data_IF_972985960664
#
_entry.id   IF_972985960664
#
_cell.length_a   1.000
_cell.length_b   1.000
_cell.length_c   1.000
_cell.angle_alpha   90.00
_cell.angle_beta   90.00
_cell.angle_gamma   90.00
#
_symmetry.space_group_name_H-M   'P 1'
#
loop_
_entity.id
_entity.type
_entity.pdbx_description
1 polymer ?
#
# COMPACT_ATOMS: atom_id res chain seq x y z
N UNK A 1 52.50 -4.02 58.14
CA UNK A 1 52.32 -2.58 58.07
C UNK A 1 52.58 -2.23 56.82
N UNK A 2 51.49 -1.56 55.97
CA UNK A 2 50.20 -0.93 56.49
C UNK A 2 48.88 -0.59 55.95
N UNK A 3 47.79 -1.38 56.36
CA UNK A 3 46.53 -0.55 55.46
C UNK A 3 46.56 0.66 55.16
N UNK A 4 45.64 0.85 53.99
CA UNK A 4 45.21 2.07 53.71
C UNK A 4 43.60 1.61 53.32
N UNK A 5 42.42 2.06 53.56
CA UNK A 5 41.06 1.79 53.73
C UNK A 5 40.65 2.70 52.58
N UNK A 6 39.13 2.14 52.16
CA UNK A 6 38.30 2.63 51.35
C UNK A 6 38.23 4.08 51.95
N UNK A 7 37.01 4.48 50.57
CA UNK A 7 35.39 4.38 51.10
C UNK A 7 34.69 4.10 49.79
N UNK A 8 34.10 3.29 49.75
CA UNK A 8 32.65 3.24 49.39
C UNK A 8 31.76 4.38 48.80
N UNK A 9 31.32 4.68 47.93
CA UNK A 9 29.82 5.54 47.50
C UNK A 9 28.73 4.82 46.90
N UNK A 10 27.73 4.72 48.31
CA UNK A 10 26.37 4.67 47.96
C UNK A 10 25.63 5.64 46.92
N UNK A 11 24.97 4.98 46.13
CA UNK A 11 23.64 5.13 45.50
C UNK A 11 23.35 6.49 45.43
N UNK A 12 23.06 7.08 44.02
CA UNK A 12 21.85 8.04 43.91
C UNK A 12 20.73 7.00 42.78
N UNK A 13 19.65 6.61 43.26
CA UNK A 13 18.77 6.21 41.93
C UNK A 13 17.97 7.18 41.86
N UNK A 14 17.88 7.61 40.21
CA UNK A 14 16.73 8.56 40.14
C UNK A 14 15.33 8.50 39.74
N UNK A 15 14.50 8.91 40.25
CA UNK A 15 13.03 8.68 40.00
C UNK A 15 12.31 8.75 38.83
N UNK A 16 11.62 8.06 38.68
CA UNK A 16 10.65 7.71 37.18
C UNK A 16 9.32 8.86 37.23
N UNK A 17 10.14 9.63 36.08
CA UNK A 17 9.05 10.74 35.84
C UNK A 17 7.66 9.92 35.36
N UNK A 18 6.93 10.28 36.08
CA UNK A 18 5.17 10.23 35.96
C UNK A 18 4.77 11.17 34.76
N UNK A 19 4.47 10.74 33.96
CA UNK A 19 3.54 11.69 32.64
C UNK A 19 2.03 11.17 32.90
N UNK A 20 1.83 11.85 33.16
CA UNK A 20 0.38 12.47 33.65
C UNK A 20 -0.71 12.57 32.46
N UNK A 21 -1.52 11.73 32.16
CA UNK A 21 -2.33 11.38 31.32
C UNK A 21 -3.56 12.80 31.71
N UNK A 22 -2.94 13.00 30.55
CA UNK A 22 -3.88 14.42 29.84
C UNK A 22 -5.21 13.95 28.89
N UNK A 23 -6.29 14.06 28.99
CA UNK A 23 -7.29 13.47 28.74
C UNK A 23 -7.38 14.32 27.04
N UNK A 24 -7.63 14.05 26.32
CA UNK A 24 -7.56 14.92 24.66
C UNK A 24 -9.27 14.77 24.55
N UNK A 25 -10.53 15.86 24.91
CA UNK A 25 -11.42 15.90 24.39
C UNK A 25 -11.71 15.38 22.86
N UNK A 26 -12.73 14.60 22.92
CA UNK A 26 -13.27 14.50 21.38
C UNK A 26 -13.96 15.78 21.07
N UNK A 27 -13.50 16.00 19.01
CA UNK A 27 -13.87 17.18 18.59
C UNK A 27 -13.12 16.82 17.13
N UNK A 28 -14.13 16.67 16.14
CA UNK A 28 -15.21 16.98 15.25
C UNK A 28 -15.25 16.05 14.10
N UNK A 29 -16.67 16.09 13.80
CA UNK A 29 -16.96 15.18 12.76
C UNK A 29 -16.45 15.62 11.54
N UNK A 30 -15.63 15.94 10.82
CA UNK A 30 -15.27 16.35 9.65
C UNK A 30 -16.66 15.71 8.50
N UNK A 31 -17.60 16.67 8.01
CA UNK A 31 -18.71 16.55 7.12
C UNK A 31 -18.21 16.71 5.81
N UNK A 32 -18.61 15.66 5.51
CA UNK A 32 -18.56 15.33 3.98
C UNK A 32 -20.13 16.45 3.17
N UNK A 33 -19.63 17.56 2.70
CA UNK A 33 -20.24 18.04 2.09
C UNK A 33 -21.01 18.05 0.73
N UNK A 34 -22.04 17.88 0.83
CA UNK A 34 -21.97 17.42 -0.64
C UNK A 34 -23.47 19.13 -1.22
N UNK A 35 -22.42 19.85 -1.68
CA UNK A 35 -23.32 20.73 -2.64
C UNK A 35 -24.34 20.57 -3.75
N UNK A 36 -25.76 20.29 -3.33
CA UNK A 36 -26.82 20.24 -3.94
C UNK A 36 -26.87 22.06 -4.51
N UNK A 37 -26.73 21.67 -6.09
CA UNK A 37 -26.94 22.79 -7.08
C UNK A 37 -28.66 22.89 -7.12
N UNK A 38 -29.19 24.05 -6.85
CA UNK A 38 -30.48 24.34 -6.67
C UNK A 38 -30.69 25.48 -7.43
N UNK A 39 -31.26 25.31 -9.17
CA UNK A 39 -31.59 25.97 -9.91
C UNK A 39 -33.28 26.53 -9.62
N UNK A 40 -33.61 27.71 -9.46
CA UNK A 40 -35.00 28.23 -9.19
C UNK A 40 -35.65 28.10 -10.59
N UNK A 41 -36.80 28.37 -10.05
CA UNK A 41 -38.42 28.27 -10.52
C UNK A 41 -37.90 29.14 -11.64
N UNK A 42 -39.93 28.91 -12.99
CA UNK A 42 -40.20 28.83 -14.07
C UNK A 42 -41.51 28.39 -14.19
N UNK A 43 -42.10 29.36 -13.99
CA UNK A 43 -43.77 28.91 -13.71
C UNK A 43 -44.25 28.96 -15.63
N UNK A 44 -45.08 27.90 -15.80
CA UNK A 44 -46.19 28.41 -16.64
C UNK A 44 -46.93 27.04 -17.16
N UNK A 45 -48.30 27.12 -17.24
CA UNK A 45 -49.52 26.31 -17.10
C UNK A 45 -49.54 25.46 -18.30
N UNK A 46 -49.75 24.38 -18.46
CA UNK A 46 -50.40 23.22 -19.49
C UNK A 46 -50.97 21.50 -19.37
N UNK A 47 -52.61 22.32 -19.34
CA UNK A 47 -53.40 20.36 -19.10
C UNK A 47 -52.94 19.58 -20.18
N UNK A 48 -52.23 18.24 -19.37
CA UNK A 48 -53.11 17.68 -20.63
C UNK A 48 -52.81 16.13 -19.78
N UNK A 49 -53.76 14.73 -20.18
CA UNK A 49 -53.94 13.69 -19.88
C UNK A 49 -52.89 12.62 -20.15
N UNK A 50 -52.78 11.64 -18.95
CA UNK A 50 -52.00 10.21 -19.80
C UNK A 50 -51.57 9.54 -18.07
N UNK A 51 -52.21 8.40 -17.74
CA UNK A 51 -51.51 7.05 -17.66
C UNK A 51 -50.53 6.80 -17.00
N UNK A 52 -50.55 5.94 -15.24
CA UNK A 52 -49.68 5.85 -14.54
C UNK A 52 -49.02 4.55 -14.76
N UNK A 53 -47.89 4.81 -13.95
CA UNK A 53 -47.11 3.51 -13.92
C UNK A 53 -46.26 3.92 -12.63
N UNK A 54 -46.53 2.88 -11.46
CA UNK A 54 -45.64 2.94 -10.44
C UNK A 54 -44.88 2.57 -10.49
N UNK A 55 -43.53 3.45 -10.53
CA UNK A 55 -42.63 3.17 -10.37
C UNK A 55 -41.78 3.88 -9.04
N UNK A 56 -41.21 2.83 -8.34
CA UNK A 56 -40.67 2.16 -7.29
C UNK A 56 -39.23 2.83 -7.25
N UNK A 57 -39.24 4.28 -7.27
CA UNK A 57 -37.83 5.07 -7.44
C UNK A 57 -36.96 4.00 -6.17
N UNK A 58 -36.38 3.03 -6.61
CA UNK A 58 -34.71 2.56 -6.28
C UNK A 58 -33.88 3.79 -6.21
N UNK A 59 -34.08 4.11 -4.48
CA UNK A 59 -32.59 5.13 -4.06
C UNK A 59 -31.60 4.31 -4.45
N UNK A 60 -30.99 4.96 -5.33
CA UNK A 60 -29.11 4.22 -5.83
C UNK A 60 -28.52 5.06 -4.34
N UNK A 61 -27.96 4.09 -3.67
CA UNK A 61 -27.53 3.72 -2.13
C UNK A 61 -26.40 4.45 -2.82
N UNK A 62 -26.27 5.74 -2.35
CA UNK A 62 -24.72 6.77 -2.03
C UNK A 62 -23.93 5.93 -1.38
N UNK A 63 -22.97 5.33 -2.14
CA UNK A 63 -22.10 4.41 -1.56
C UNK A 63 -21.34 4.98 -0.70
N UNK A 64 -21.74 4.67 1.00
CA UNK A 64 -21.59 5.39 2.12
C UNK A 64 -20.00 5.59 2.45
N UNK A 65 -19.39 6.76 2.59
CA UNK A 65 -18.17 7.18 3.00
C UNK A 65 -17.81 7.01 4.26
N UNK A 66 -18.27 5.28 4.35
CA UNK A 66 -18.04 4.82 5.91
C UNK A 66 -16.92 4.15 6.05
N UNK A 67 -16.19 4.13 7.34
CA UNK A 67 -14.96 3.19 7.60
C UNK A 67 -15.43 1.18 7.24
N UNK A 68 -14.11 0.77 6.99
CA UNK A 68 -14.57 -1.01 7.07
C UNK A 68 -15.23 -1.30 8.68
N UNK A 69 -16.10 -2.48 8.55
CA UNK A 69 -16.60 -3.13 9.40
C UNK A 69 -15.21 -4.16 9.99
N UNK A 70 -14.96 -4.15 11.36
CA UNK A 70 -13.73 -4.51 12.14
C UNK A 70 -14.21 -6.34 11.95
N UNK A 71 -15.07 -6.93 12.35
CA UNK A 71 -15.45 -8.23 11.88
C UNK A 71 -15.62 -8.62 10.71
N UNK A 72 -15.65 -8.38 9.56
CA UNK A 72 -15.76 -8.58 8.19
C UNK A 72 -14.10 -8.18 8.26
N UNK A 73 -13.53 -7.29 8.19
CA UNK A 73 -11.69 -7.16 8.23
C UNK A 73 -11.38 -8.19 8.36
N UNK A 74 -11.84 -8.90 10.26
CA UNK A 74 -11.15 -10.29 10.64
C UNK A 74 -11.62 -11.26 10.10
N UNK A 75 -12.36 -11.55 8.79
CA UNK A 75 -12.96 -13.09 8.02
C UNK A 75 -12.25 -12.45 6.48
N UNK A 76 -12.21 -11.55 6.28
CA UNK A 76 -11.63 -11.05 5.27
C UNK A 76 -10.27 -11.41 5.60
N UNK A 77 -9.33 -11.01 6.38
CA UNK A 77 -7.83 -11.45 6.47
C UNK A 77 -7.41 -13.04 6.36
N UNK A 78 -8.62 -13.83 6.77
CA UNK A 78 -8.73 -15.33 6.95
C UNK A 78 -8.75 -15.77 5.14
N UNK A 79 -10.00 -15.59 4.72
CA UNK A 79 -9.81 -15.26 2.88
C UNK A 79 -8.55 -15.14 2.56
N UNK A 80 -8.20 -14.19 2.27
CA UNK A 80 -6.78 -13.82 2.28
C UNK A 80 -5.50 -14.29 2.45
N UNK A 81 -5.88 -15.28 3.74
CA UNK A 81 -4.48 -16.12 4.19
C UNK A 81 -5.10 -17.63 3.10
N UNK A 82 -6.38 -17.66 2.77
CA UNK A 82 -6.47 -18.94 1.86
C UNK A 82 -5.86 -18.47 0.52
N UNK A 83 -6.51 -17.50 0.01
CA UNK A 83 -6.05 -17.24 -1.31
C UNK A 83 -4.30 -17.15 -1.16
N UNK A 84 -3.88 -16.65 -0.54
CA UNK A 84 -2.16 -17.14 -0.32
C UNK A 84 -2.15 -17.72 -0.67
N UNK A 85 -2.14 -19.09 0.11
CA UNK A 85 -1.50 -20.71 0.19
C UNK A 85 -2.36 -21.44 -0.91
N UNK A 86 -3.08 -21.09 -1.44
CA UNK A 86 -4.05 -21.38 -2.92
C UNK A 86 -3.02 -21.05 -4.15
N UNK A 87 -3.01 -19.74 -4.34
CA UNK A 87 -2.12 -18.57 -5.27
C UNK A 87 -1.53 -18.53 -5.27
N UNK A 88 -0.08 -18.59 -4.45
CA UNK A 88 1.30 -18.11 -4.16
C UNK A 88 0.91 -16.50 -4.42
N UNK A 89 0.28 -15.59 -4.28
CA UNK A 89 0.37 -14.28 -5.00
C UNK A 89 0.34 -12.97 -3.96
N UNK A 90 1.43 -13.71 -2.56
CA UNK A 90 2.13 -12.26 -1.83
C UNK A 90 2.70 -11.41 -2.59
N UNK A 91 3.76 -11.58 -3.46
CA UNK A 91 4.37 -10.37 -3.62
C UNK A 91 3.55 -9.55 -4.67
N UNK A 92 2.48 -9.53 -5.46
CA UNK A 92 1.62 -8.65 -6.10
C UNK A 92 0.62 -8.50 -5.48
N UNK A 93 -0.03 -8.68 -4.15
CA UNK A 93 -0.92 -7.93 -2.74
C UNK A 93 0.55 -7.33 -1.84
N UNK A 94 1.23 -7.59 -1.76
CA UNK A 94 2.49 -5.95 -1.21
C UNK A 94 2.66 -5.31 -2.18
N UNK A 95 2.75 -5.47 -3.75
CA UNK A 95 2.95 -4.48 -4.27
C UNK A 95 1.43 -3.75 -4.81
N UNK A 96 0.45 -4.05 -5.01
CA UNK A 96 -0.69 -3.66 -5.05
C UNK A 96 -0.86 -2.68 -3.81
N UNK A 97 -0.45 -3.02 -2.20
CA UNK A 97 -0.90 -1.88 -1.04
C UNK A 97 0.52 -0.78 -1.19
N UNK A 98 1.23 -0.60 -1.76
CA UNK A 98 2.52 -0.45 -2.29
C UNK A 98 2.01 0.93 -3.18
N UNK A 99 1.40 0.42 -4.03
CA UNK A 99 0.88 1.54 -5.33
C UNK A 99 -0.22 2.09 -5.08
N UNK A 100 -1.36 1.61 -4.44
CA UNK A 100 -1.92 2.54 -4.05
C UNK A 100 -1.66 3.55 -3.22
N UNK A 101 -0.55 3.04 -1.89
CA UNK A 101 -0.77 4.44 -0.82
C UNK A 101 0.88 5.18 -1.22
N UNK A 102 1.99 4.53 -2.54
CA UNK A 102 3.00 5.31 -3.01
C UNK A 102 2.62 6.98 -3.66
N UNK A 103 1.39 6.97 -3.83
CA UNK A 103 0.51 8.09 -4.75
C UNK A 103 0.99 9.57 -3.92
N UNK A 104 0.81 9.22 -2.42
CA UNK A 104 0.89 10.72 -1.57
C UNK A 104 1.70 11.31 -1.94
N UNK A 105 1.44 12.47 -1.52
CA UNK A 105 1.73 13.67 -1.81
C UNK A 105 1.51 14.89 0.03
N UNK A 106 2.90 14.92 0.47
CA UNK A 106 2.27 15.50 2.02
C UNK A 106 2.19 17.36 1.97
N UNK A 107 2.62 17.70 0.59
CA UNK A 107 2.16 19.07 0.21
C UNK A 107 0.94 19.24 0.12
N UNK A 108 0.08 18.34 -0.35
CA UNK A 108 -1.38 18.66 -0.46
C UNK A 108 -2.15 18.14 0.83
N UNK A 109 -3.11 19.61 1.38
CA UNK A 109 -3.87 18.21 2.44
C UNK A 109 -5.06 17.67 2.38
N UNK A 110 -5.66 18.75 1.10
CA UNK A 110 -7.01 17.71 0.70
C UNK A 110 -7.17 16.52 0.23
N UNK A 111 -7.93 15.98 1.22
CA UNK A 111 -8.46 14.14 0.42
C UNK A 111 -9.89 14.47 -0.41
N UNK A 112 -9.47 13.76 -1.68
CA UNK A 112 -8.46 12.48 -1.75
C UNK A 112 -7.49 13.06 -2.64
N UNK A 113 -7.93 14.39 -3.25
CA UNK A 113 -6.06 15.32 -4.23
C UNK A 113 -5.31 14.74 -3.88
N UNK A 114 -4.70 14.66 -2.11
CA UNK A 114 -3.18 14.24 -1.73
C UNK A 114 -2.77 13.11 -2.35
N UNK A 115 -4.08 12.20 -2.76
CA UNK A 115 -3.18 10.52 -3.12
C UNK A 115 -2.63 9.47 -1.77
N UNK A 116 -2.38 8.59 -2.04
CA UNK A 116 -1.85 7.66 -0.76
C UNK A 116 -3.59 6.25 -1.04
N UNK A 117 -3.07 5.91 0.05
CA UNK A 117 -3.78 4.45 0.21
C UNK A 117 -5.79 4.62 0.70
N UNK A 118 -6.00 4.55 -0.60
CA UNK A 118 -7.93 5.34 -0.59
C UNK A 118 -8.53 4.05 -1.31
N UNK A 119 -8.12 3.60 -2.26
CA UNK A 119 -8.59 2.43 -2.99
C UNK A 119 -8.50 2.94 -4.23
N UNK A 120 -8.33 3.99 -4.58
CA UNK A 120 -8.32 4.93 -6.12
C UNK A 120 -7.31 3.86 -6.75
N UNK A 121 -6.76 2.89 -7.16
CA UNK A 121 -5.78 2.45 -7.70
C UNK A 121 -6.78 1.43 -8.51
N UNK A 122 -7.84 0.54 -7.93
CA UNK A 122 -9.23 -0.10 -8.43
C UNK A 122 -9.48 0.69 -9.45
N UNK A 123 -9.67 1.58 -9.95
CA UNK A 123 -10.45 2.15 -11.44
C UNK A 123 -9.09 2.46 -12.09
N UNK A 124 -9.87 2.08 -13.65
CA UNK A 124 -8.93 1.36 -14.78
C UNK A 124 -8.40 2.91 -15.17
N UNK A 125 -8.56 4.20 -15.05
CA UNK A 125 -7.94 4.91 -14.93
C UNK A 125 -6.36 4.35 -14.75
N UNK A 126 -6.10 4.84 -13.09
CA UNK A 126 -5.35 4.54 -12.43
C UNK A 126 -4.83 3.49 -12.73
N UNK A 127 -4.82 2.41 -12.80
CA UNK A 127 -4.66 0.51 -13.64
C UNK A 127 -4.15 1.07 -14.82
N UNK A 128 -4.47 1.79 -15.37
CA UNK A 128 -3.82 2.30 -16.78
C UNK A 128 -2.50 2.75 -16.84
N UNK A 129 -1.89 3.15 -15.74
CA UNK A 129 -0.91 4.43 -15.25
C UNK A 129 0.71 3.08 -15.62
N UNK A 130 1.28 3.62 -16.52
CA UNK A 130 2.74 2.80 -16.72
C UNK A 130 3.25 1.81 -14.96
N UNK A 131 3.37 2.43 -14.70
CA UNK A 131 4.14 1.70 -12.90
C UNK A 131 2.57 0.88 -12.66
N UNK A 132 1.19 0.65 -12.79
CA UNK A 132 0.48 0.07 -12.48
C UNK A 132 0.79 -1.54 -13.42
N UNK A 133 1.37 -1.31 -13.96
CA UNK A 133 1.35 -2.35 -15.28
C UNK A 133 0.79 -4.08 -14.53
N UNK A 134 -0.01 -4.32 -14.79
CA UNK A 134 -0.42 -6.17 -14.43
C UNK A 134 -1.08 -5.96 -12.73
N UNK A 135 -1.08 -5.07 -12.22
CA UNK A 135 -1.70 -4.66 -11.28
C UNK A 135 -3.66 -5.62 -11.07
N UNK A 136 -4.09 -4.88 -12.14
CA UNK A 136 -5.45 -5.65 -12.26
C UNK A 136 -5.60 -7.31 -11.93
N UNK A 137 -4.53 -7.96 -12.18
CA UNK A 137 -4.78 -9.08 -11.69
C UNK A 137 -5.04 -9.97 -10.28
N UNK A 138 -3.95 -8.37 -9.43
CA UNK A 138 -4.33 -8.80 -8.02
C UNK A 138 -5.36 -8.39 -7.40
N UNK A 139 -6.05 -7.73 -8.17
CA UNK A 139 -7.51 -6.90 -8.24
C UNK A 139 -8.32 -7.59 -8.38
N UNK A 140 -8.46 -8.67 -9.52
CA UNK A 140 -9.29 -10.04 -9.73
C UNK A 140 -9.31 -10.74 -8.69
N UNK A 141 -7.67 -11.26 -8.18
CA UNK A 141 -7.79 -11.72 -7.02
C UNK A 141 -8.22 -11.81 -5.87
N UNK A 142 -8.46 -10.58 -5.48
CA UNK A 142 -9.27 -10.21 -4.17
C UNK A 142 -10.66 -9.32 -4.43
N UNK A 143 -10.94 -9.73 -5.52
CA UNK A 143 -12.73 -9.33 -5.60
C UNK A 143 -13.43 -10.59 -5.21
N UNK A 144 -13.52 -11.61 -5.07
CA UNK A 144 -14.29 -12.19 -4.65
C UNK A 144 -14.06 -12.03 -3.15
N UNK A 145 -13.16 -11.87 -2.17
CA UNK A 145 -13.12 -11.58 -0.84
C UNK A 145 -13.68 -9.83 -0.63
N UNK A 146 -13.86 -9.25 -1.60
CA UNK A 146 -14.70 -7.43 -1.86
C UNK A 146 -15.82 -8.05 -1.57
N UNK A 147 -16.61 -8.95 -2.60
CA UNK A 147 -18.00 -9.38 -3.09
C UNK A 147 -18.57 -10.05 -1.48
N UNK A 148 -17.74 -10.75 -1.27
CA UNK A 148 -18.10 -11.46 0.20
C UNK A 148 -18.10 -10.00 1.67
N UNK A 149 -17.60 -9.09 1.52
CA UNK A 149 -17.37 -8.57 2.54
C UNK A 149 -17.67 -6.85 2.10
N UNK A 150 -19.23 -6.81 2.03
CA UNK A 150 -19.68 -5.25 1.44
C UNK A 150 -19.38 -4.10 2.50
N UNK A 151 -18.84 -4.36 3.80
CA UNK A 151 -18.25 -3.01 5.02
C UNK A 151 -17.24 -3.26 5.34
N UNK A 152 -16.66 -4.09 3.78
CA UNK A 152 -15.06 -3.45 3.76
C UNK A 152 -14.66 -2.90 2.62
N UNK A 153 -14.08 -1.59 3.23
CA UNK A 153 -13.63 -0.59 2.12
C UNK A 153 -12.43 -1.14 0.90
N UNK A 154 -12.37 -1.11 -0.45
CA UNK A 154 -10.65 -1.06 -1.20
C UNK A 154 -9.95 -0.70 -0.25
N UNK A 155 -9.84 0.55 0.20
CA UNK A 155 -8.54 1.15 0.69
C UNK A 155 -8.27 0.27 1.81
N UNK A 156 -8.68 -0.21 2.58
CA UNK A 156 -8.48 -1.31 3.74
C UNK A 156 -7.90 -2.81 2.97
N UNK A 157 -8.75 -2.80 2.18
CA UNK A 157 -8.52 -4.71 1.94
C UNK A 157 -7.33 -4.69 1.04
N UNK A 158 -6.78 -3.62 0.54
CA UNK A 158 -5.42 -3.67 -0.03
C UNK A 158 -4.49 -3.57 0.91
N UNK A 159 -4.33 -2.82 1.96
CA UNK A 159 -3.65 -3.04 3.04
C UNK A 159 -3.40 -4.44 3.81
N UNK A 160 -4.97 -4.74 3.96
CA UNK A 160 -4.79 -5.74 4.80
C UNK A 160 -4.40 -6.83 4.02
N UNK A 161 -4.57 -7.26 2.60
CA UNK A 161 -3.96 -7.76 1.81
C UNK A 161 -2.74 -7.87 1.84
N UNK A 162 -1.67 -6.90 1.35
CA UNK A 162 -0.41 -6.79 1.45
C UNK A 162 -0.08 -7.22 3.26
N UNK A 163 -0.44 -6.39 4.04
CA UNK A 163 0.38 -7.02 5.41
C UNK A 163 -0.23 -7.94 6.11
N UNK A 164 -0.63 -8.97 5.26
CA UNK A 164 -1.23 -10.12 5.80
C UNK A 164 -0.33 -11.30 4.76
N UNK A 165 0.30 -10.66 3.25
CA UNK A 165 0.86 -11.37 2.28
C UNK A 165 2.78 -11.18 3.16
N UNK A 166 2.70 -10.15 3.74
CA UNK A 166 4.39 -10.45 4.22
C UNK A 166 4.22 -11.16 5.53
N UNK A 167 3.46 -10.71 6.31
CA UNK A 167 3.40 -11.82 7.56
C UNK A 167 3.12 -13.32 7.29
N UNK A 168 2.48 -13.60 6.18
CA UNK A 168 2.50 -15.28 5.41
C UNK A 168 3.54 -15.78 5.03
N UNK A 169 4.13 -14.51 4.49
CA UNK A 169 5.43 -15.21 3.94
C UNK A 169 6.98 -15.29 5.03
N UNK A 170 6.51 -15.09 5.99
CA UNK A 170 7.19 -15.09 7.31
C UNK A 170 8.03 -13.95 7.85
N UNK A 171 7.57 -12.89 7.66
CA UNK A 171 7.74 -11.57 7.43
C UNK A 171 7.50 -11.04 9.16
N UNK A 172 7.80 -9.86 9.63
CA UNK A 172 6.78 -9.75 10.84
C UNK A 172 5.97 -9.04 10.84
N UNK A 173 5.15 -9.07 12.25
CA UNK A 173 4.15 -8.58 11.80
C UNK A 173 4.07 -6.55 12.12
N UNK A 174 3.01 -6.50 11.01
CA UNK A 174 2.77 -4.95 10.70
C UNK A 174 1.72 -4.45 11.45
N UNK A 175 1.90 -3.24 12.51
CA UNK A 175 1.13 -2.77 13.56
C UNK A 175 0.01 -2.13 12.86
N UNK A 176 -0.72 -3.06 12.27
CA UNK A 176 -2.14 -2.12 11.07
C UNK A 176 -2.83 -1.20 12.12
N UNK A 177 -3.49 -0.26 11.54
CA UNK A 177 -4.91 0.09 11.52
C UNK A 177 -5.88 0.04 10.78
N UNK A 178 -7.64 -0.01 10.99
CA UNK A 178 -8.29 0.05 9.32
C UNK A 178 -8.99 0.81 10.00
N UNK A 179 -9.73 1.26 8.90
CA UNK A 179 -11.05 2.47 9.29
C UNK A 179 -10.82 3.40 7.93
N UNK A 180 -9.79 3.03 6.41
CA UNK A 180 -10.01 3.94 5.42
C UNK A 180 -10.95 4.03 4.67
N UNK A 181 -11.13 5.26 4.25
CA UNK A 181 -12.25 5.37 3.64
C UNK A 181 -11.78 5.21 1.85
N UNK A 182 -13.22 5.09 0.80
CA UNK A 182 -12.83 4.65 -0.46
C UNK A 182 -13.23 5.86 -1.20
N UNK A 183 -12.38 6.33 -2.26
CA UNK A 183 -12.15 7.67 -3.00
C UNK A 183 -14.05 6.83 -3.74
N UNK A 184 -14.89 7.67 -4.02
CA UNK A 184 -16.26 7.38 -4.72
C UNK A 184 -15.93 7.47 -6.54
N UNK A 185 -15.15 7.56 -7.22
CA UNK A 185 -15.14 7.84 -8.69
C UNK A 185 -13.61 8.01 -9.29
N UNK A 186 -13.48 7.45 -10.41
CA UNK A 186 -12.36 7.57 -11.18
C UNK A 186 -11.44 9.64 -11.38
N UNK A 187 -12.50 9.82 -10.96
CA UNK A 187 -11.99 11.56 -11.19
C UNK A 187 -11.83 11.66 -10.12
N UNK A 188 -11.01 10.92 -8.90
CA UNK A 188 -10.52 10.71 -7.48
C UNK A 188 -9.23 10.66 -7.77
N UNK A 189 -9.07 9.47 -8.62
CA UNK A 189 -7.37 8.84 -8.97
C UNK A 189 -6.61 10.19 -9.07
N UNK A 190 -5.31 9.92 -8.73
CA UNK A 190 -4.27 11.14 -8.66
C UNK A 190 -3.88 10.52 -10.79
N UNK A 191 -2.95 12.07 -10.73
CA UNK A 191 -1.88 11.69 -12.14
C UNK A 191 -1.32 11.12 -12.04
N UNK A 192 -1.04 10.29 -13.28
CA UNK A 192 0.05 9.49 -13.58
C UNK A 192 1.45 10.20 -13.06
N UNK A 193 2.65 9.20 -12.70
CA UNK A 193 3.68 9.93 -12.65
C UNK A 193 4.36 10.31 -11.05
N UNK A 194 3.52 9.35 -9.93
CA UNK A 194 3.81 10.17 -8.84
C UNK A 194 4.44 8.57 -7.91
N UNK A 195 4.61 7.47 -9.11
CA UNK A 195 5.45 6.41 -8.64
C UNK A 195 6.81 6.12 -8.87
N UNK A 196 7.85 5.70 -8.22
CA UNK A 196 9.15 5.71 -9.42
C UNK A 196 8.99 4.97 -9.76
N UNK A 197 10.08 5.15 -11.34
CA UNK A 197 10.48 4.75 -12.03
C UNK A 197 11.78 3.93 -11.83
N UNK A 198 12.23 2.57 -12.28
CA UNK A 198 13.30 1.87 -11.42
C UNK A 198 14.72 2.59 -12.41
N UNK A 199 14.37 3.27 -13.59
CA UNK A 199 15.59 3.04 -14.50
C UNK A 199 15.95 4.80 -14.53
N UNK A 200 15.92 5.57 -13.86
CA UNK A 200 16.67 6.75 -14.23
C UNK A 200 17.90 7.47 -14.34
N UNK A 201 18.22 8.20 -14.61
CA UNK A 201 19.76 8.65 -14.79
C UNK A 201 20.66 8.90 -13.08
N UNK A 202 19.47 9.24 -12.88
CA UNK A 202 20.08 9.61 -10.96
C UNK A 202 19.25 8.64 -9.90
N UNK A 203 19.64 7.73 -9.93
CA UNK A 203 18.42 6.58 -8.86
C UNK A 203 18.25 7.20 -8.19
N UNK A 204 19.21 7.19 -7.24
CA UNK A 204 19.44 7.69 -5.79
C UNK A 204 18.50 9.11 -5.58
N UNK A 205 19.24 9.60 -6.44
CA UNK A 205 18.81 11.48 -6.15
C UNK A 205 16.81 11.43 -6.17
N UNK A 206 16.39 10.14 -7.59
CA UNK A 206 14.78 10.48 -7.83
C UNK A 206 14.35 9.58 -6.93
N UNK A 207 15.16 8.57 -6.07
CA UNK A 207 14.42 7.67 -4.77
C UNK A 207 13.90 8.82 -3.59
N UNK A 208 14.44 9.68 -3.31
CA UNK A 208 14.86 10.39 -2.70
C UNK A 208 13.36 11.83 -2.99
N UNK A 209 13.39 12.13 -4.15
CA UNK A 209 12.12 13.16 -4.43
C UNK A 209 10.72 12.09 -4.51
N UNK A 210 11.11 11.29 -4.86
CA UNK A 210 9.80 10.33 -4.55
C UNK A 210 9.11 10.24 -3.21
N UNK A 211 9.83 9.46 -2.51
CA UNK A 211 9.49 9.49 -1.03
C UNK A 211 9.60 10.51 -0.10
N UNK A 212 10.53 11.40 -0.22
CA UNK A 212 10.13 12.08 0.52
C UNK A 212 9.21 13.52 0.06
N UNK A 213 8.72 13.23 -0.97
CA UNK A 213 7.10 13.88 -1.56
C UNK A 213 6.10 13.22 -0.16
N UNK A 214 6.85 12.09 -0.31
CA UNK A 214 5.39 10.78 0.65
C UNK A 214 6.08 11.28 1.97
N UNK A 215 6.63 11.75 2.48
CA UNK A 215 7.29 11.62 3.68
C UNK A 215 8.30 11.15 4.57
N UNK A 216 8.63 10.38 3.73
CA UNK A 216 8.90 9.18 4.38
C UNK A 216 10.79 9.91 3.87
N UNK A 217 11.88 9.06 4.88
CA UNK A 217 13.16 9.28 5.07
C UNK A 217 13.80 8.36 4.49
N UNK A 218 15.61 8.59 4.24
CA UNK A 218 16.19 7.66 3.51
C UNK A 218 16.23 6.43 4.47
N UNK A 219 16.27 6.06 5.68
CA UNK A 219 16.07 4.74 6.29
C UNK A 219 14.65 3.94 5.95
N UNK A 220 13.50 4.86 5.86
CA UNK A 220 12.23 4.32 5.00
C UNK A 220 12.40 3.88 3.57
N UNK A 221 13.36 4.69 3.07
CA UNK A 221 13.54 4.15 1.01
C UNK A 221 14.36 3.26 1.26
N UNK A 222 15.33 2.80 2.46
CA UNK A 222 15.88 1.27 2.19
C UNK A 222 15.16 0.44 3.07
N UNK A 223 14.55 0.63 3.53
CA UNK A 223 13.78 -0.36 4.83
C UNK A 223 12.36 -1.02 3.82
N UNK A 224 11.58 -0.22 2.73
CA UNK A 224 10.85 -0.24 2.01
C UNK A 224 11.33 -0.88 0.45
N UNK A 225 12.67 -1.03 0.51
CA UNK A 225 13.06 -1.65 -0.47
C UNK A 225 13.40 -2.64 -0.31
N UNK A 226 13.73 -3.06 0.58
CA UNK A 226 13.43 -4.35 1.35
C UNK A 226 12.09 -5.29 0.87
N UNK A 227 10.91 -4.84 0.13
CA UNK A 227 10.10 -5.87 0.42
C UNK A 227 10.60 -6.16 -0.96
N UNK A 228 11.36 -5.80 -2.15
CA UNK A 228 11.90 -6.55 -3.56
C UNK A 228 12.61 -8.24 -2.79
N UNK A 229 12.71 -8.39 -1.99
CA UNK A 229 12.62 -9.86 -1.39
C UNK A 229 11.30 -10.68 -1.64
N UNK A 230 10.17 -10.03 -1.73
CA UNK A 230 9.27 -10.87 -2.49
C UNK A 230 8.98 -11.05 -3.77
N UNK A 231 8.90 -11.58 -4.48
CA UNK A 231 8.70 -11.81 -6.09
C UNK A 231 9.88 -11.35 -6.97
N UNK A 232 9.34 -10.76 -8.02
CA UNK A 232 10.31 -10.73 -9.18
C UNK A 232 9.49 -9.39 -10.63
N UNK A 233 10.65 -9.23 -11.24
CA UNK A 233 10.05 -8.50 -12.30
C UNK A 233 9.80 -9.15 -13.58
N UNK A 234 8.88 -8.47 -15.11
CA UNK A 234 8.41 -9.24 -15.82
C UNK A 234 8.95 -8.19 -17.18
N UNK A 235 9.58 -8.56 -18.07
CA UNK A 235 9.66 -7.80 -19.15
C UNK A 235 7.75 -7.36 -19.80
N UNK A 236 7.14 -8.31 -19.48
CA UNK A 236 5.76 -8.12 -20.14
C UNK A 236 5.08 -6.93 -19.32
N UNK A 237 5.61 -6.95 -17.87
CA UNK A 237 4.84 -6.48 -16.94
C UNK A 237 5.98 -4.36 -17.04
N UNK A 238 6.75 -4.60 -16.52
CA UNK A 238 7.57 -3.21 -16.32
C UNK A 238 8.57 -2.74 -16.95
N UNK A 239 8.68 -3.90 -18.41
CA UNK A 239 9.97 -4.00 -18.95
C UNK A 239 11.47 -4.26 -18.25
N UNK A 240 11.06 -5.13 -16.95
CA UNK A 240 12.65 -5.17 -16.00
C UNK A 240 12.63 -6.66 -15.90
N UNK A 241 14.05 -7.18 -15.82
CA UNK A 241 14.24 -8.57 -15.86
C UNK A 241 13.95 -10.03 -17.06
N UNK A 242 14.20 -10.63 -16.55
CA UNK A 242 14.61 -12.05 -17.79
C UNK A 242 13.06 -12.37 -17.61
N UNK A 243 12.82 -13.60 -18.77
CA UNK A 243 11.37 -13.65 -19.42
C UNK A 243 11.29 -14.60 -18.03
N UNK A 244 12.47 -15.29 -17.73
CA UNK A 244 12.52 -16.52 -16.84
C UNK A 244 14.01 -16.95 -15.86
N UNK A 245 14.07 -17.81 -15.43
CA UNK A 245 15.62 -17.98 -14.74
C UNK A 245 15.06 -19.46 -13.80
N UNK A 246 16.05 -20.16 -13.59
CA UNK A 246 16.67 -21.37 -12.93
C UNK A 246 15.45 -21.33 -11.32
N UNK A 247 15.20 -20.08 -10.62
CA UNK A 247 14.14 -20.05 -9.71
C UNK A 247 12.73 -19.97 -9.88
N UNK A 248 12.26 -19.72 -11.38
CA UNK A 248 10.87 -18.62 -11.24
C UNK A 248 10.14 -19.51 -12.55
N UNK A 249 11.06 -20.60 -13.11
CA UNK A 249 10.75 -21.50 -14.44
C UNK A 249 9.31 -22.19 -14.18
N UNK A 250 9.36 -22.86 -12.75
CA UNK A 250 8.34 -24.08 -12.31
C UNK A 250 7.52 -23.09 -11.48
N UNK A 251 7.65 -22.12 -11.28
CA UNK A 251 6.66 -21.81 -10.14
C UNK A 251 7.02 -21.65 -8.67
N UNK A 252 6.12 -21.58 -7.61
CA UNK A 252 4.66 -21.93 -7.51
C UNK A 252 3.91 -20.67 -8.17
N UNK A 253 2.90 -21.06 -8.77
CA UNK A 253 1.80 -19.97 -9.20
C UNK A 253 2.23 -19.66 -10.32
N UNK A 254 1.88 -18.17 -11.38
CA UNK A 254 2.40 -18.26 -12.60
C UNK A 254 3.93 -18.36 -12.76
N UNK A 255 4.46 -19.61 -13.70
CA UNK A 255 6.26 -19.28 -14.41
C UNK A 255 6.37 -17.95 -14.59
N UNK A 256 7.85 -18.24 -14.61
CA UNK A 256 8.20 -16.46 -15.37
C UNK A 256 9.20 -15.64 -14.66
N UNK A 257 9.33 -14.75 -15.45
CA UNK A 257 9.87 -13.36 -14.75
C UNK A 257 11.57 -13.68 -13.97
N UNK A 258 12.24 -12.53 -13.77
CA UNK A 258 13.37 -12.47 -12.68
C UNK A 258 13.14 -12.10 -11.23
N UNK A 259 13.75 -12.96 -10.52
CA UNK A 259 13.74 -12.47 -9.01
C UNK A 259 14.77 -11.80 -8.44
N UNK A 260 14.79 -11.03 -7.61
CA UNK A 260 16.03 -10.36 -6.65
C UNK A 260 16.69 -11.25 -5.72
N UNK A 261 15.50 -12.35 -5.18
CA UNK A 261 16.10 -13.64 -4.20
C UNK A 261 15.92 -15.01 -4.60
N UNK A 262 16.66 -16.31 -4.07
CA UNK A 262 16.43 -17.26 -4.67
C UNK A 262 15.19 -17.95 -3.98
N UNK A 263 14.60 -17.23 -3.26
CA UNK A 263 13.75 -17.77 -2.08
C UNK A 263 12.26 -16.43 -2.03
N UNK A 264 11.90 -16.09 -3.53
CA UNK A 264 10.85 -15.31 -3.46
C UNK A 264 9.87 -15.11 -3.27
N UNK A 265 9.22 -15.89 -2.21
CA UNK A 265 8.59 -16.39 -1.60
C UNK A 265 8.69 -16.54 -0.52
N UNK A 266 9.43 -16.01 0.39
CA UNK A 266 10.29 -15.94 1.66
C UNK A 266 10.59 -14.14 2.15
N UNK A 267 9.90 -13.91 2.88
CA UNK A 267 10.09 -12.35 3.43
C UNK A 267 11.26 -12.38 4.51
N UNK A 268 12.51 -12.26 4.02
CA UNK A 268 14.14 -11.96 4.84
C UNK A 268 14.90 -10.93 3.98
N UNK A 269 16.27 -11.00 4.77
CA UNK A 269 16.97 -9.81 4.03
C UNK A 269 17.91 -10.44 3.09
N UNK A 270 17.71 -11.38 2.68
CA UNK A 270 18.03 -11.97 1.47
C UNK A 270 18.62 -10.67 0.28
N UNK A 271 17.49 -10.27 0.21
CA UNK A 271 17.60 -8.97 -0.78
C UNK A 271 18.73 -7.99 -0.75
N UNK A 272 18.85 -7.62 0.90
CA UNK A 272 19.95 -6.85 0.69
C UNK A 272 21.67 -7.37 0.73
N UNK A 273 21.80 -9.07 0.75
CA UNK A 273 22.53 -9.65 0.41
C UNK A 273 23.02 -9.82 -1.05
N UNK A 274 21.82 -10.25 -1.75
CA UNK A 274 22.55 -10.62 -3.36
C UNK A 274 22.64 -9.34 -4.16
N UNK A 275 21.49 -8.19 -3.52
CA UNK A 275 21.99 -7.09 -4.27
C UNK A 275 23.27 -6.28 -4.22
N UNK A 276 23.63 -6.70 -3.07
CA UNK A 276 25.21 -5.97 -2.70
C UNK A 276 26.47 -6.95 -3.26
N UNK A 277 26.24 -8.58 -3.53
CA UNK A 277 27.00 -9.47 -3.49
C UNK A 277 27.37 -9.69 -5.42
N UNK A 278 25.89 -8.98 -5.79
CA UNK A 278 26.03 -9.41 -7.05
C UNK A 278 26.72 -10.77 -8.15
N UNK A 279 26.09 -12.37 -7.44
CA UNK A 279 27.11 -13.31 -7.78
C UNK A 279 26.36 -13.99 -8.50
N UNK A 280 24.79 -13.67 -8.90
CA UNK A 280 24.20 -14.93 -9.45
C UNK A 280 23.59 -13.73 -10.25
N UNK A 281 23.76 -13.97 -11.51
CA UNK A 281 23.02 -13.57 -13.07
C UNK A 281 21.60 -13.91 -13.36
N UNK A 282 21.56 -14.43 -12.25
CA UNK A 282 19.53 -14.27 -12.24
C UNK A 282 19.20 -14.25 -11.32
N UNK A 283 19.63 -13.92 -10.81
CA UNK A 283 19.58 -12.62 -9.96
C UNK A 283 18.88 -10.95 -10.31
N UNK A 284 18.27 -10.32 -10.03
CA UNK A 284 17.64 -8.85 -10.66
C UNK A 284 18.26 -8.29 -9.76
N UNK A 285 18.91 -7.03 -10.25
CA UNK A 285 19.75 -6.14 -9.73
C UNK A 285 18.89 -4.69 -10.45
N UNK A 286 17.50 -3.90 -10.32
CA UNK A 286 17.63 -3.02 -10.60
C UNK A 286 18.43 -1.37 -10.71
N UNK A 287 18.78 -0.48 -11.60
CA UNK A 287 19.23 0.67 -11.09
C UNK A 287 19.09 1.60 -9.14
N UNK A 288 17.81 1.31 -9.32
CA UNK A 288 17.49 1.86 -7.76
C UNK A 288 18.11 0.72 -6.99
N UNK A 289 18.09 -0.44 -7.09
CA UNK A 289 18.16 -1.15 -6.34
C UNK A 289 19.85 -1.42 -5.59
N UNK A 290 20.83 -1.03 -7.12
CA UNK A 290 21.65 -0.91 -7.12
C UNK A 290 22.37 0.15 -6.42
N UNK A 291 21.42 1.47 -6.28
CA UNK A 291 21.99 2.96 -5.72
C UNK A 291 22.17 2.90 -4.33
N UNK A 292 21.12 1.58 -3.71
CA UNK A 292 21.24 1.55 -2.40
C UNK A 292 22.69 1.11 -1.79
N UNK A 293 23.08 0.26 -2.38
CA UNK A 293 24.88 0.29 -1.90
C UNK A 293 25.85 1.76 -2.98
N UNK A 294 25.47 2.39 -3.25
CA UNK A 294 25.87 3.01 -4.18
C UNK A 294 26.48 5.08 -3.60
N UNK A 295 25.02 5.52 -3.17
CA UNK A 295 24.60 6.53 -2.42
C UNK A 295 25.11 6.45 -0.72
N UNK A 296 26.24 7.46 -0.39
CA UNK A 296 26.93 7.20 0.92
C UNK A 296 25.74 7.60 2.05
N UNK A 297 24.32 7.71 1.86
CA UNK A 297 23.55 7.90 3.22
C UNK A 297 22.32 5.96 3.07
N UNK A 298 22.70 5.99 1.70
CA UNK A 298 21.99 4.43 2.40
C UNK A 298 22.77 3.69 2.34
N UNK A 299 24.04 3.40 2.21
CA UNK A 299 24.85 2.19 2.94
C UNK A 299 25.52 1.80 3.88
#
# INVERSE_FOLDING_TARGET
>A
MAAHRSPSMAFRLIPAASKTFTTFRSSSSSNCSISSLLRGDGLSRGRAFGWGLGGSRGAASAAACSPSDPAQLRSARGDIRELLKTTFCHPILVRLGWHDAGTYNKSIEEWPRRGGANGSVRFDKELKHAANAGLVNALKLLQPVKDKYSGVTYADLFQLASATAVEEAGGPKIPMKYGRVDVSGPEQCPEEGRLPAAGTPSPAAHLRDIFYRMGLNDKDIVALSGAHTLGRASPERSGWGKPETKYTKDGPGRPGGQSWTPQWLKFDNSYFKEIKERRDADLLVLPTDASLFEDPSFK
#
